data_IF_239361395688
#
_entry.id   IF_239361395688
#
_cell.length_a   1.000
_cell.length_b   1.000
_cell.length_c   1.000
_cell.angle_alpha   90.00
_cell.angle_beta   90.00
_cell.angle_gamma   90.00
#
_symmetry.space_group_name_H-M   'P 1'
#
loop_
_entity.id
_entity.type
_entity.pdbx_description
1 polymer ?
#
# COMPACT_ATOMS: atom_id res chain seq x y z
N UNK A 1 21.78 21.58 -15.32
CA UNK A 1 20.93 21.32 -14.97
C UNK A 1 20.97 19.52 -15.94
N UNK A 2 20.90 18.94 -15.35
CA UNK A 2 20.60 17.59 -16.35
C UNK A 2 19.46 17.19 -16.55
N UNK A 3 19.25 17.03 -18.72
CA UNK A 3 18.54 16.85 -19.04
C UNK A 3 17.28 15.99 -18.38
N UNK A 4 16.27 16.36 -17.88
CA UNK A 4 15.79 15.51 -17.49
C UNK A 4 14.33 14.58 -18.65
N UNK A 5 14.43 12.92 -18.45
CA UNK A 5 13.62 12.57 -19.30
C UNK A 5 12.42 12.84 -19.70
N UNK A 6 11.32 13.30 -20.23
CA UNK A 6 9.97 13.49 -19.94
C UNK A 6 9.45 12.41 -20.60
N UNK A 7 9.51 11.72 -21.17
CA UNK A 7 8.72 10.96 -22.15
C UNK A 7 9.38 9.48 -21.98
N UNK A 8 9.25 8.22 -22.09
CA UNK A 8 9.63 7.02 -22.17
C UNK A 8 9.92 6.75 -23.57
N UNK A 9 8.73 7.25 -24.44
CA UNK A 9 8.50 7.19 -26.23
C UNK A 9 7.82 7.74 -26.55
N UNK A 10 7.48 8.20 -27.97
CA UNK A 10 6.36 8.78 -28.98
C UNK A 10 5.17 7.85 -28.35
N UNK A 11 5.34 6.81 -28.62
CA UNK A 11 4.47 5.98 -29.37
C UNK A 11 3.46 5.78 -27.70
N UNK A 12 4.09 5.81 -26.82
CA UNK A 12 3.37 5.66 -25.22
C UNK A 12 2.53 7.14 -24.67
N UNK A 13 3.44 8.28 -25.70
CA UNK A 13 2.30 9.60 -25.29
C UNK A 13 1.46 9.32 -26.01
N UNK A 14 1.20 8.86 -27.34
CA UNK A 14 0.12 9.01 -28.20
C UNK A 14 -0.89 7.91 -27.67
N UNK A 15 -0.59 6.44 -27.28
CA UNK A 15 -1.27 5.60 -27.36
C UNK A 15 -2.00 5.46 -26.16
N UNK A 16 -1.25 6.25 -24.95
CA UNK A 16 -1.91 5.92 -23.63
C UNK A 16 -1.78 6.90 -22.88
N UNK A 17 -1.07 8.59 -23.44
CA UNK A 17 -0.76 9.61 -22.98
C UNK A 17 0.28 9.91 -21.77
N UNK A 18 1.38 8.23 -21.87
CA UNK A 18 2.11 8.30 -20.50
C UNK A 18 3.15 9.32 -21.09
N UNK A 19 3.61 10.51 -19.77
CA UNK A 19 4.53 11.77 -19.53
C UNK A 19 5.26 11.53 -18.05
N UNK A 20 5.91 12.08 -18.04
CA UNK A 20 6.96 12.16 -16.91
C UNK A 20 6.41 12.85 -16.20
N UNK A 21 6.16 13.46 -14.98
CA UNK A 21 6.06 14.93 -14.22
C UNK A 21 7.17 15.47 -13.95
N UNK A 22 7.69 16.75 -14.48
CA UNK A 22 9.03 17.26 -14.03
C UNK A 22 9.04 17.18 -12.43
N UNK A 23 10.41 17.16 -11.66
CA UNK A 23 10.16 17.14 -10.59
C UNK A 23 10.17 18.97 -9.85
N UNK A 24 10.39 19.67 -10.50
CA UNK A 24 10.03 20.96 -10.63
C UNK A 24 8.31 21.22 -10.13
N UNK A 25 7.77 20.38 -10.93
CA UNK A 25 6.13 20.57 -10.95
C UNK A 25 5.61 19.99 -9.64
N UNK A 26 6.21 18.45 -9.67
CA UNK A 26 6.16 17.78 -7.96
C UNK A 26 6.27 18.47 -6.53
N UNK A 27 7.46 19.16 -6.45
CA UNK A 27 7.60 20.29 -5.37
C UNK A 27 7.19 21.13 -5.89
N UNK A 28 6.69 22.01 -6.53
CA UNK A 28 5.52 23.15 -6.53
C UNK A 28 3.85 22.28 -5.95
N UNK A 29 4.01 21.34 -6.55
CA UNK A 29 2.70 20.56 -5.88
C UNK A 29 2.74 20.47 -4.53
N UNK A 30 3.38 19.81 -3.94
CA UNK A 30 3.90 19.27 -2.69
C UNK A 30 4.34 20.55 -1.82
N UNK A 31 4.88 21.68 -2.42
CA UNK A 31 5.10 22.83 -1.51
C UNK A 31 3.76 23.85 -1.00
N UNK A 32 2.44 23.14 -1.61
CA UNK A 32 1.21 24.15 -1.46
C UNK A 32 0.77 23.90 0.04
N UNK A 33 0.51 25.02 0.85
CA UNK A 33 0.83 24.82 2.31
C UNK A 33 -0.80 23.77 2.70
N UNK A 34 -1.73 23.21 1.93
CA UNK A 34 -2.71 22.63 1.97
C UNK A 34 -1.81 21.26 2.67
N UNK A 35 -1.29 21.02 1.00
CA UNK A 35 -0.54 20.01 0.77
C UNK A 35 0.57 19.31 1.98
N UNK A 36 1.67 20.39 2.20
CA UNK A 36 2.75 20.43 3.31
C UNK A 36 1.90 20.00 4.82
N UNK A 37 0.49 20.55 5.29
CA UNK A 37 0.06 20.29 6.75
C UNK A 37 0.33 19.13 6.17
N UNK A 38 -0.73 18.41 4.74
CA UNK A 38 -0.96 16.94 5.05
C UNK A 38 0.43 16.15 5.26
N UNK A 39 1.36 16.32 4.10
CA UNK A 39 2.74 15.66 3.86
C UNK A 39 3.59 15.30 5.80
N UNK A 40 3.36 16.63 6.58
CA UNK A 40 3.78 16.59 8.25
C UNK A 40 3.02 15.80 8.98
N UNK A 41 1.56 15.23 8.47
CA UNK A 41 1.04 14.74 9.64
C UNK A 41 1.08 13.15 8.88
N UNK A 42 1.99 12.09 9.56
CA UNK A 42 2.07 10.53 8.94
C UNK A 42 1.05 10.49 8.98
N UNK A 43 -0.42 10.61 9.59
CA UNK A 43 -1.62 9.59 9.32
C UNK A 43 -2.33 10.13 8.15
N UNK A 44 -2.28 11.29 7.95
CA UNK A 44 -2.97 12.04 6.34
C UNK A 44 -2.93 10.70 5.51
N UNK A 45 -3.56 10.63 4.97
CA UNK A 45 -3.18 9.14 4.08
C UNK A 45 -3.74 9.99 2.17
N UNK A 46 -2.65 9.77 1.25
CA UNK A 46 -2.49 9.89 -0.02
C UNK A 46 -2.85 8.91 -1.30
N UNK A 47 -3.82 9.16 -2.10
CA UNK A 47 -3.88 8.54 -2.96
C UNK A 47 -3.22 9.08 -4.13
N UNK A 48 -2.69 8.59 -4.74
CA UNK A 48 -2.61 8.72 -6.66
C UNK A 48 -3.18 7.33 -7.67
N UNK A 49 -4.60 7.58 -8.03
CA UNK A 49 -5.19 6.61 -9.03
C UNK A 49 -4.45 6.75 -10.39
N UNK A 50 -3.15 6.93 -10.78
CA UNK A 50 -2.50 6.58 -12.03
C UNK A 50 -1.02 7.32 -12.00
N UNK A 51 -0.79 6.71 -10.80
CA UNK A 51 0.85 6.36 -10.37
C UNK A 51 1.84 6.36 -11.38
N UNK A 52 2.13 5.87 -12.48
CA UNK A 52 2.83 5.48 -13.19
C UNK A 52 3.81 4.89 -12.30
N UNK A 53 5.54 5.47 -12.47
CA UNK A 53 6.67 4.81 -11.77
C UNK A 53 6.87 5.84 -10.48
N UNK A 54 5.47 6.31 -10.19
CA UNK A 54 5.44 6.81 -8.67
C UNK A 54 6.08 8.42 -8.26
N UNK A 55 6.46 9.58 -8.99
CA UNK A 55 7.04 10.06 -8.76
C UNK A 55 6.49 11.35 -7.61
N UNK A 56 5.62 11.40 -7.38
CA UNK A 56 4.57 11.50 -6.02
C UNK A 56 4.87 10.93 -5.20
N UNK A 57 4.17 10.18 -5.38
CA UNK A 57 4.45 8.92 -4.15
C UNK A 57 5.73 8.95 -3.16
N UNK A 58 6.89 8.96 -4.00
CA UNK A 58 8.07 8.57 -3.83
C UNK A 58 8.66 10.16 -3.25
N UNK A 59 8.58 10.88 -3.78
CA UNK A 59 8.63 12.40 -3.09
C UNK A 59 7.77 12.69 -1.69
N UNK A 60 6.39 12.44 -1.80
CA UNK A 60 5.94 12.42 -0.29
C UNK A 60 6.22 11.96 0.59
N UNK A 61 6.95 10.34 0.56
CA UNK A 61 7.79 9.38 1.22
C UNK A 61 8.41 9.59 1.91
N UNK A 62 9.65 10.29 0.65
CA UNK A 62 10.38 10.93 1.07
C UNK A 62 10.26 11.99 2.26
N UNK A 63 9.68 13.11 2.21
CA UNK A 63 9.69 14.41 2.76
C UNK A 63 8.61 13.69 4.41
N UNK A 64 8.11 12.58 4.32
CA UNK A 64 6.96 12.00 5.42
C UNK A 64 8.05 11.17 6.32
N UNK A 65 9.42 10.66 5.48
CA UNK A 65 10.61 9.50 6.28
C UNK A 65 11.39 11.14 7.16
N UNK A 66 11.15 11.99 6.91
CA UNK A 66 12.21 13.57 7.33
C UNK A 66 11.48 13.57 8.63
N UNK A 67 9.72 13.92 8.53
CA UNK A 67 9.01 13.94 9.44
C UNK A 67 8.76 12.53 10.59
N UNK A 68 8.84 11.35 10.19
CA UNK A 68 9.04 10.34 10.91
C UNK A 68 10.66 10.33 11.77
N UNK A 69 11.40 11.03 11.15
CA UNK A 69 12.63 11.15 11.90
C UNK A 69 12.91 12.15 12.68
N UNK A 70 12.27 13.30 12.50
CA UNK A 70 12.38 14.57 13.50
C UNK A 70 11.39 14.26 14.66
N UNK A 71 10.49 13.53 14.31
CA UNK A 71 9.36 13.15 15.54
C UNK A 71 10.16 11.84 16.51
N UNK A 72 11.15 11.17 16.05
CA UNK A 72 11.57 10.32 16.84
C UNK A 72 13.04 10.32 17.53
N UNK A 73 12.50 10.21 18.88
CA UNK A 73 13.83 10.44 20.20
C UNK A 73 14.06 8.99 20.25
N UNK A 74 14.27 7.95 19.43
CA UNK A 74 15.01 6.46 19.68
C UNK A 74 14.40 5.89 18.23
N UNK A 75 15.48 4.95 17.69
CA UNK A 75 14.97 3.99 16.73
C UNK A 75 13.78 3.30 16.72
N UNK A 76 13.70 2.82 17.71
CA UNK A 76 11.97 2.12 18.24
C UNK A 76 10.99 3.49 17.51
N UNK A 77 10.79 3.84 18.37
CA UNK A 77 10.00 5.08 17.79
C UNK A 77 9.80 5.51 15.83
N UNK A 78 11.31 5.91 15.61
CA UNK A 78 11.52 5.77 14.15
C UNK A 78 10.76 4.58 13.44
N UNK A 79 11.12 3.33 13.66
CA UNK A 79 10.57 2.50 12.97
C UNK A 79 9.16 1.92 13.12
N UNK A 80 8.56 2.70 13.79
CA UNK A 80 7.05 2.59 13.99
C UNK A 80 6.35 3.85 13.37
N UNK A 81 7.25 4.97 13.49
CA UNK A 81 6.90 5.87 12.56
C UNK A 81 7.12 6.24 11.13
N UNK A 82 8.27 5.41 10.84
CA UNK A 82 8.35 5.24 9.23
C UNK A 82 7.78 4.37 8.54
N UNK A 83 7.03 3.31 8.98
CA UNK A 83 6.01 2.52 8.70
C UNK A 83 4.76 2.79 8.86
N UNK A 84 4.76 3.98 9.62
CA UNK A 84 3.11 4.89 9.67
C UNK A 84 2.99 5.54 8.34
N UNK A 85 4.11 6.30 8.05
CA UNK A 85 4.26 7.10 7.07
C UNK A 85 4.04 6.63 5.97
N UNK A 86 4.75 5.16 5.57
CA UNK A 86 4.76 4.42 4.49
C UNK A 86 3.05 3.42 4.28
N UNK A 87 2.69 3.62 5.40
CA UNK A 87 0.94 2.81 5.18
C UNK A 87 0.10 3.81 4.76
N UNK A 88 0.49 5.20 4.99
CA UNK A 88 -0.66 6.47 4.55
C UNK A 88 -0.55 6.69 2.97
N UNK A 89 -0.05 5.72 2.25
CA UNK A 89 0.61 5.84 1.05
C UNK A 89 0.41 5.01 -0.27
N UNK A 90 -0.89 5.27 -1.33
CA UNK A 90 -2.00 4.81 -1.88
C UNK A 90 -1.32 4.91 -3.22
N UNK A 91 -0.95 4.42 -4.10
CA UNK A 91 -0.72 3.99 -5.94
C UNK A 91 -1.86 3.03 -6.68
N UNK A 92 -2.84 3.73 -7.54
CA UNK A 92 -3.26 2.30 -8.53
C UNK A 92 -2.24 2.62 -9.87
N UNK A 93 -1.82 2.03 -10.71
CA UNK A 93 -0.98 2.31 -12.13
C UNK A 93 -2.08 1.09 -13.01
N UNK A 94 -2.32 1.57 -14.43
CA UNK A 94 -2.75 0.69 -14.81
C UNK A 94 -1.92 -0.46 -15.32
N UNK A 95 -0.35 0.30 -16.02
CA UNK A 95 0.20 -0.50 -16.86
C UNK A 95 1.35 -1.73 -16.04
N UNK A 96 0.71 -2.19 -16.35
CA UNK A 96 2.20 -3.62 -15.48
C UNK A 96 3.82 -3.15 -14.97
N UNK A 97 4.00 -2.55 -16.44
CA UNK A 97 5.31 -2.45 -16.33
C UNK A 97 5.80 -0.87 -15.57
N UNK A 98 4.79 -0.44 -15.32
CA UNK A 98 4.73 0.88 -14.25
C UNK A 98 4.43 0.77 -13.19
N UNK A 99 3.83 -0.17 -12.82
CA UNK A 99 3.50 -0.56 -10.98
C UNK A 99 5.18 -1.51 -10.81
N UNK A 100 5.42 -2.40 -11.24
CA UNK A 100 6.52 -2.67 -11.15
C UNK A 100 7.56 -1.49 -10.46
N UNK A 101 7.96 -0.78 -11.32
CA UNK A 101 8.93 0.46 -11.32
C UNK A 101 8.47 0.94 -9.94
N UNK A 102 7.09 1.27 -10.00
CA UNK A 102 6.73 2.32 -8.37
C UNK A 102 6.36 1.34 -7.23
N UNK A 103 6.56 0.12 -7.30
CA UNK A 103 6.67 -0.92 -6.34
C UNK A 103 8.22 -0.59 -6.23
N UNK A 104 9.17 -1.02 -6.80
CA UNK A 104 10.62 -0.84 -6.81
C UNK A 104 11.14 0.67 -6.24
N UNK A 105 10.72 1.44 -6.86
CA UNK A 105 11.21 3.08 -6.53
C UNK A 105 10.46 3.66 -5.07
N UNK A 106 9.52 2.95 -4.26
CA UNK A 106 8.71 3.11 -3.24
C UNK A 106 9.84 2.35 -2.24
N UNK A 107 9.75 0.90 -2.66
CA UNK A 107 10.92 0.53 -2.18
C UNK A 107 12.59 0.79 -1.32
N UNK A 108 13.08 1.39 -2.85
CA UNK A 108 14.54 1.87 -2.84
C UNK A 108 14.41 2.98 -1.98
N UNK A 109 13.43 3.93 -2.16
CA UNK A 109 13.36 5.43 -1.40
C UNK A 109 12.90 4.41 0.46
N UNK A 110 12.13 3.96 0.49
CA UNK A 110 12.16 3.12 2.10
C UNK A 110 12.75 3.17 2.28
N UNK A 111 13.88 1.96 1.77
CA UNK A 111 15.32 1.28 2.48
C UNK A 111 16.63 2.74 2.13
N UNK A 112 16.42 3.23 1.78
CA UNK A 112 17.49 4.25 1.83
C UNK A 112 17.11 5.37 2.93
N UNK A 113 15.98 5.60 3.37
CA UNK A 113 15.51 6.66 3.64
C UNK A 113 15.81 6.17 5.46
N UNK A 114 14.74 4.85 5.56
CA UNK A 114 15.31 4.26 6.61
C UNK A 114 16.73 3.86 6.95
N UNK A 115 17.63 3.39 6.85
CA UNK A 115 19.00 3.40 6.70
C UNK A 115 19.80 4.88 6.94
N UNK A 116 19.25 5.94 6.46
CA UNK A 116 19.57 6.73 6.71
C UNK A 116 19.35 7.14 8.16
N UNK A 117 18.49 7.24 8.36
CA UNK A 117 17.76 7.75 9.69
C UNK A 117 18.13 6.90 11.28
N UNK A 118 18.34 5.46 11.10
CA UNK A 118 18.68 5.03 12.00
C UNK A 118 20.29 5.06 12.20
N UNK A 119 21.17 5.27 11.23
CA UNK A 119 22.65 5.49 11.04
C UNK A 119 22.66 6.98 11.94
N UNK A 120 21.45 8.36 11.24
CA UNK A 120 21.74 9.67 12.33
C UNK A 120 21.38 9.28 13.55
N UNK A 121 20.47 8.60 13.89
CA UNK A 121 20.23 8.51 15.51
C UNK A 121 21.44 7.78 16.21
N UNK A 122 21.77 6.43 15.69
CA UNK A 122 23.09 6.02 16.33
C UNK A 122 23.54 4.76 15.08
N UNK A 123 24.88 5.44 14.89
CA UNK A 123 25.93 4.67 13.90
C UNK A 123 26.43 3.39 14.29
N UNK A 124 26.08 2.72 15.15
CA UNK A 124 26.23 1.61 15.54
C UNK A 124 24.90 0.56 15.60
N UNK A 125 24.24 1.38 15.04
CA UNK A 125 23.15 0.46 15.19
C UNK A 125 22.87 -0.32 13.58
N UNK A 126 22.41 -2.02 13.63
CA UNK A 126 22.32 -2.02 12.45
C UNK A 126 20.76 -2.43 12.18
N UNK A 127 20.62 -2.41 10.67
CA UNK A 127 19.02 -2.54 10.37
C UNK A 127 18.30 -3.93 11.04
N UNK A 128 17.06 -3.11 11.18
CA UNK A 128 15.97 -4.76 11.29
C UNK A 128 15.26 -5.32 10.93
N UNK A 129 15.49 -6.56 10.03
CA UNK A 129 14.69 -7.13 9.15
C UNK A 129 13.65 -6.83 9.46
N UNK A 130 12.83 -7.27 10.02
CA UNK A 130 11.56 -7.02 9.80
C UNK A 130 10.78 -5.53 10.04
N UNK A 131 11.33 -4.70 10.22
CA UNK A 131 11.24 -3.06 9.65
C UNK A 131 10.81 -3.12 7.70
N UNK A 132 11.76 -4.20 7.32
CA UNK A 132 12.08 -4.06 6.00
C UNK A 132 11.17 -5.11 5.65
N UNK A 133 10.73 -6.28 6.06
CA UNK A 133 9.70 -7.43 5.29
C UNK A 133 8.52 -6.78 5.91
N UNK A 134 7.81 -5.92 6.96
CA UNK A 134 6.94 -4.96 7.15
C UNK A 134 6.20 -4.14 5.46
N UNK A 135 7.51 -3.49 5.49
CA UNK A 135 7.53 -2.03 4.62
C UNK A 135 7.16 -3.03 2.90
N UNK A 136 7.58 -4.04 2.76
CA UNK A 136 7.61 -4.63 1.52
C UNK A 136 6.00 -5.42 1.55
N UNK A 137 5.40 -5.89 2.76
CA UNK A 137 4.10 -6.05 2.94
C UNK A 137 3.07 -4.64 2.78
N UNK A 138 3.26 -3.78 2.79
CA UNK A 138 2.66 -2.64 3.16
C UNK A 138 2.85 -2.26 1.80
N UNK A 139 4.04 -2.24 1.44
CA UNK A 139 3.59 -1.43 -0.36
C UNK A 139 2.77 -1.80 -1.84
N UNK A 140 3.11 -3.96 -0.86
CA UNK A 140 2.27 -4.35 -1.94
C UNK A 140 1.17 -4.42 -1.69
N UNK A 141 0.72 -4.18 -0.77
CA UNK A 141 -0.88 -3.99 -0.28
C UNK A 141 -1.63 -2.59 -0.45
N UNK A 142 -0.50 -1.94 -0.87
CA UNK A 142 -0.70 -0.15 -1.19
C UNK A 142 -1.22 0.09 -2.19
N UNK A 143 0.27 -0.60 -3.17
CA UNK A 143 0.61 -0.21 -4.96
C UNK A 143 -0.25 -1.48 -5.55
N UNK A 144 -1.24 -1.06 -5.94
CA UNK A 144 -2.32 -1.91 -7.63
C UNK A 144 -2.43 -1.67 -8.65
N UNK A 145 -2.61 -2.92 -9.03
CA UNK A 145 -2.08 -2.82 -10.82
C UNK A 145 -3.52 -2.58 -11.04
N UNK A 146 -4.15 -1.69 -11.93
CA UNK A 146 -6.18 -1.25 -12.42
C UNK A 146 -6.25 -0.51 -12.72
N UNK A 147 -7.50 -0.03 -13.29
CA UNK A 147 -7.98 1.11 -13.66
C UNK A 147 -8.90 1.72 -12.54
N UNK A 148 -8.44 2.72 -12.18
CA UNK A 148 -9.06 3.72 -11.22
C UNK A 148 -10.49 3.73 -11.53
N UNK A 149 -10.71 3.91 -12.60
CA UNK A 149 -12.15 4.70 -12.84
C UNK A 149 -13.05 3.26 -13.47
N UNK A 150 -13.02 2.23 -13.37
CA UNK A 150 -13.62 1.21 -13.34
C UNK A 150 -13.60 0.30 -11.72
N UNK A 151 -12.78 0.87 -10.90
CA UNK A 151 -12.51 -0.23 -10.07
C UNK A 151 -12.04 -1.44 -10.15
N UNK A 152 -11.25 -1.61 -11.15
CA UNK A 152 -11.02 -3.12 -11.78
C UNK A 152 -9.68 -3.36 -11.83
N UNK A 153 -9.31 -4.30 -11.72
CA UNK A 153 -7.67 -5.05 -12.10
C UNK A 153 -7.70 -5.43 -13.50
N UNK A 154 -6.73 -6.00 -14.26
CA UNK A 154 -6.85 -6.25 -15.40
C UNK A 154 -7.42 -7.56 -15.84
N UNK A 155 -7.95 -8.11 -14.80
CA UNK A 155 -8.63 -9.76 -14.52
C UNK A 155 -9.86 -9.42 -14.58
N UNK A 156 -10.34 -8.16 -14.29
CA UNK A 156 -11.66 -7.40 -13.98
C UNK A 156 -12.31 -7.82 -12.69
N UNK A 157 -11.26 -8.33 -12.01
CA UNK A 157 -11.39 -8.44 -10.42
C UNK A 157 -11.65 -6.95 -9.30
N UNK A 158 -12.07 -6.91 -8.41
CA UNK A 158 -11.93 -5.51 -7.98
C UNK A 158 -10.87 -4.87 -7.22
N UNK A 159 -10.23 -3.84 -6.91
CA UNK A 159 -9.12 -3.54 -6.91
C UNK A 159 -8.69 -3.60 -5.11
N UNK A 160 -8.43 -3.91 -4.52
CA UNK A 160 -8.56 -4.20 -3.31
C UNK A 160 -7.42 -3.33 -2.42
N UNK A 161 -7.55 -2.30 -1.24
CA UNK A 161 -6.57 -1.97 -0.45
C UNK A 161 -6.83 -2.31 0.99
N UNK A 162 -5.72 -2.66 1.69
CA UNK A 162 -5.43 -2.62 3.17
C UNK A 162 -5.44 -1.22 3.62
N UNK A 163 -6.42 -1.13 4.82
CA UNK A 163 -6.52 -0.06 6.15
C UNK A 163 -5.90 -0.55 6.97
N UNK A 164 -4.67 0.56 7.45
CA UNK A 164 -3.85 0.31 8.72
C UNK A 164 -4.64 0.78 9.60
N UNK A 165 -5.91 0.47 10.77
CA UNK A 165 -6.43 1.01 12.02
C UNK A 165 -5.34 0.90 12.64
N UNK A 166 -4.36 2.50 13.57
CA UNK A 166 -3.68 2.73 13.98
C UNK A 166 -3.47 3.06 15.66
N UNK A 167 -3.02 1.77 16.67
CA UNK A 167 -3.30 2.63 17.96
C UNK A 167 -2.07 2.20 18.85
N UNK A 168 -1.71 3.13 20.21
CA UNK A 168 -0.17 2.90 20.46
C UNK A 168 -0.65 2.23 22.02
N UNK A 169 -0.10 1.24 22.40
CA UNK A 169 -0.23 0.55 23.31
C UNK A 169 1.81 -0.29 24.15
N UNK A 170 1.72 0.38 25.17
CA UNK A 170 2.67 0.46 25.99
C UNK A 170 4.03 1.35 25.24
N UNK A 171 3.59 2.23 24.99
CA UNK A 171 4.58 3.07 24.29
C UNK A 171 5.24 2.54 22.57
N UNK A 172 4.55 1.40 22.17
CA UNK A 172 4.44 1.09 20.74
C UNK A 172 3.42 1.06 19.57
N UNK A 173 3.26 1.41 18.95
CA UNK A 173 2.50 1.67 17.32
C UNK A 173 1.77 -0.01 17.13
N UNK A 174 1.07 -0.16 17.22
CA UNK A 174 0.06 -1.47 16.95
C UNK A 174 -0.69 -0.83 15.52
N UNK A 175 -1.25 -2.35 15.01
CA UNK A 175 -1.67 -1.80 13.55
C UNK A 175 -2.92 -3.29 13.59
N UNK A 176 -4.61 -3.21 13.09
CA UNK A 176 -5.30 -3.63 12.79
C UNK A 176 -5.30 -3.96 11.53
N UNK A 177 -5.08 -4.59 10.46
CA UNK A 177 -5.39 -4.44 9.30
C UNK A 177 -6.48 -5.12 8.50
N UNK A 178 -7.52 -4.36 8.10
CA UNK A 178 -8.56 -5.08 6.89
C UNK A 178 -8.30 -4.65 5.58
N UNK A 179 -8.66 -5.75 4.79
CA UNK A 179 -9.36 -5.26 3.64
C UNK A 179 -10.71 -4.73 3.22
N UNK A 180 -10.68 -3.59 1.79
CA UNK A 180 -11.65 -2.85 1.50
C UNK A 180 -11.93 -2.99 -0.06
N UNK A 181 -12.92 -3.07 -0.99
CA UNK A 181 -12.49 -2.56 -2.42
C UNK A 181 -12.39 -1.27 -2.63
N UNK A 182 -11.51 -1.32 -3.58
CA UNK A 182 -11.68 0.83 -3.89
C UNK A 182 -12.99 1.33 -4.07
N UNK A 183 -14.03 0.06 -4.42
CA UNK A 183 -15.10 1.10 -4.93
C UNK A 183 -16.05 0.97 -3.40
N UNK A 184 -16.34 0.38 -2.60
CA UNK A 184 -16.45 0.90 -1.28
C UNK A 184 -16.35 2.00 -0.97
N UNK A 185 -14.83 2.35 -0.90
CA UNK A 185 -13.91 3.58 -0.17
C UNK A 185 -14.34 4.59 -0.63
N UNK A 186 -14.70 4.87 -2.18
CA UNK A 186 -15.07 5.57 -2.75
C UNK A 186 -15.96 5.95 -2.85
N UNK A 187 -17.53 4.97 -2.28
CA UNK A 187 -18.85 5.00 -2.24
C UNK A 187 -19.08 5.50 -0.96
N UNK A 188 -18.07 5.35 0.07
CA UNK A 188 -18.05 6.07 1.35
C UNK A 188 -18.86 4.84 2.09
N UNK A 189 -19.06 3.80 1.83
CA UNK A 189 -19.77 2.59 2.86
C UNK A 189 -18.96 2.65 3.77
N UNK A 190 -18.91 2.41 5.00
CA UNK A 190 -18.18 2.09 6.10
C UNK A 190 -18.97 0.54 6.04
N UNK A 191 -17.58 -0.32 5.54
CA UNK A 191 -17.96 -1.68 5.37
C UNK A 191 -17.28 -2.09 7.11
N UNK A 192 -18.57 -1.54 7.61
CA UNK A 192 -18.43 -2.22 9.48
C UNK A 192 -18.72 -3.29 9.37
N UNK A 193 -19.37 -4.41 8.31
CA UNK A 193 -18.85 -5.60 8.21
C UNK A 193 -18.11 -6.21 6.96
N UNK A 194 -16.76 -6.96 8.44
CA UNK A 194 -16.17 -7.61 7.76
C UNK A 194 -16.75 -9.20 7.42
N UNK A 195 -16.04 -8.98 5.67
CA UNK A 195 -16.70 -10.04 4.98
C UNK A 195 -15.76 -11.53 5.55
N UNK A 196 -16.74 -12.42 6.12
CA UNK A 196 -16.53 -13.27 6.80
C UNK A 196 -15.28 -14.30 5.87
N UNK A 197 -14.23 -14.81 6.77
CA UNK A 197 -13.59 -15.99 6.00
C UNK A 197 -14.47 -17.02 5.74
N UNK A 198 -15.01 -17.76 4.86
CA UNK A 198 -15.39 -19.62 4.89
C UNK A 198 -13.84 -19.86 5.30
N UNK A 199 -14.70 -21.37 6.60
CA UNK A 199 -13.46 -21.60 7.03
C UNK A 199 -13.04 -22.95 5.79
N UNK A 200 -11.76 -22.55 6.78
CA UNK A 200 -10.45 -23.53 5.54
C UNK A 200 -11.13 -25.01 5.63
N UNK A 201 -11.93 -25.48 5.07
CA UNK A 201 -11.97 -26.71 4.90
C UNK A 201 -10.89 -26.75 3.90
N UNK A 202 -10.10 -28.76 3.58
CA UNK A 202 -9.82 -28.82 2.06
C UNK A 202 -9.76 -28.40 1.10
N UNK A 203 -8.97 -27.67 0.37
CA UNK A 203 -9.29 -26.91 -0.92
C UNK A 203 -9.52 -28.46 -1.67
N UNK A 204 -11.41 -28.86 -1.83
CA UNK A 204 -11.35 -29.97 -2.77
C UNK A 204 -11.16 -29.06 -4.09
N UNK A 205 -10.58 -29.00 -4.59
CA UNK A 205 -10.27 -29.11 -6.32
C UNK A 205 -11.50 -29.08 -7.06
N UNK A 206 -12.22 -29.78 -6.92
CA UNK A 206 -13.58 -30.34 -7.56
C UNK A 206 -14.91 -29.39 -6.99
N UNK A 207 -14.95 -28.31 -6.03
CA UNK A 207 -15.55 -27.98 -5.22
C UNK A 207 -16.14 -26.61 -5.99
N UNK A 208 -15.33 -26.36 -6.95
CA UNK A 208 -15.91 -24.98 -7.83
C UNK A 208 -16.56 -25.41 -9.22
N UNK A 209 -16.83 -26.85 -8.81
CA UNK A 209 -18.00 -27.23 -10.25
C UNK A 209 -19.10 -27.63 -9.56
N UNK A 210 -19.95 -27.26 -9.83
CA UNK A 210 -21.12 -27.91 -9.70
C UNK A 210 -22.62 -28.27 -11.01
N UNK A 211 -22.72 -29.32 -11.05
CA UNK A 211 -23.73 -29.83 -12.22
C UNK A 211 -24.73 -29.27 -12.28
N UNK A 212 -25.16 -28.61 -13.27
CA UNK A 212 -26.82 -27.92 -13.31
C UNK A 212 -27.79 -29.10 -13.75
N UNK A 213 -29.32 -29.26 -13.67
CA UNK A 213 -30.25 -30.32 -13.14
C UNK A 213 -30.15 -31.15 -15.25
N UNK A 214 -28.98 -30.57 -15.58
CA UNK A 214 -29.09 -30.86 -17.12
C UNK A 214 -27.87 -31.57 -17.34
N UNK A 215 -26.87 -31.53 -16.19
CA UNK A 215 -25.73 -32.10 -15.85
C UNK A 215 -24.32 -31.45 -16.43
N UNK A 216 -24.58 -30.10 -16.70
CA UNK A 216 -23.80 -29.24 -17.44
C UNK A 216 -22.54 -28.92 -16.50
N UNK A 217 -21.24 -28.58 -16.66
CA UNK A 217 -20.06 -28.15 -15.46
C UNK A 217 -20.35 -26.73 -14.83
N UNK A 218 -21.24 -26.19 -14.25
CA UNK A 218 -21.06 -24.05 -13.71
C UNK A 218 -19.91 -24.08 -13.09
N UNK A 219 -19.44 -22.74 -12.98
CA UNK A 219 -18.44 -22.74 -12.12
C UNK A 219 -18.82 -21.47 -11.48
N UNK A 220 -18.48 -21.94 -9.72
CA UNK A 220 -19.41 -20.94 -8.85
C UNK A 220 -18.33 -19.95 -9.12
N UNK A 221 -18.93 -18.46 -9.08
CA UNK A 221 -18.57 -17.39 -8.42
C UNK A 221 -17.56 -17.61 -7.53
N UNK A 222 -16.18 -17.52 -7.09
CA UNK A 222 -15.81 -17.43 -5.84
C UNK A 222 -15.75 -15.95 -5.36
N UNK A 223 -16.85 -16.24 -3.75
CA UNK A 223 -16.56 -15.59 -3.03
C UNK A 223 -15.80 -14.75 -2.73
N UNK A 224 -15.20 -13.35 -2.87
CA UNK A 224 -13.83 -12.99 -2.38
C UNK A 224 -13.88 -12.74 -0.98
N UNK A 225 -13.08 -13.42 -0.54
CA UNK A 225 -13.02 -13.68 0.94
C UNK A 225 -11.85 -12.82 1.33
N UNK A 226 -12.45 -11.53 1.78
CA UNK A 226 -11.60 -10.31 2.22
C UNK A 226 -11.54 -10.59 3.61
N UNK A 227 -9.68 -10.36 3.95
CA UNK A 227 -9.21 -10.98 5.24
C UNK A 227 -8.96 -9.87 6.11
N UNK A 228 -9.41 -10.06 7.27
CA UNK A 228 -9.61 -9.72 8.91
C UNK A 228 -8.27 -9.90 9.00
N UNK A 229 -7.41 -9.26 9.99
CA UNK A 229 -6.04 -9.37 10.50
C UNK A 229 -5.83 -9.49 11.72
N UNK A 230 -5.65 -10.09 12.68
CA UNK A 230 -5.29 -9.87 13.87
C UNK A 230 -4.16 -8.53 14.37
N UNK A 231 -4.56 -7.88 15.56
CA UNK A 231 -3.92 -6.91 15.65
C UNK A 231 -2.62 -6.87 15.93
N UNK A 232 -1.45 -6.50 15.42
CA UNK A 232 0.13 -6.87 15.71
C UNK A 232 0.86 -5.32 15.87
N UNK A 233 2.20 -5.61 16.34
CA UNK A 233 2.46 -4.31 15.96
C UNK A 233 2.84 -4.35 14.73
N UNK A 234 3.09 -3.01 14.65
CA UNK A 234 3.60 -2.46 13.15
C UNK A 234 5.02 -3.04 12.80
N UNK A 235 5.74 -3.00 13.36
CA UNK A 235 7.09 -4.01 12.86
C UNK A 235 7.13 -5.60 13.30
N UNK A 236 5.70 -5.78 12.90
CA UNK A 236 5.29 -7.19 13.05
C UNK A 236 3.95 -7.58 11.61
N UNK A 237 3.94 -6.44 10.79
CA UNK A 237 2.47 -6.74 9.77
C UNK A 237 3.30 -7.73 8.82
N UNK A 238 4.50 -7.97 8.48
CA UNK A 238 5.23 -8.97 7.95
C UNK A 238 4.71 -10.08 8.17
N UNK A 239 4.55 -10.60 9.45
CA UNK A 239 3.76 -12.15 9.45
C UNK A 239 2.24 -12.38 9.19
N UNK A 240 1.80 -11.36 8.66
CA UNK A 240 0.02 -11.60 8.01
C UNK A 240 -0.77 -12.44 8.54
N UNK A 241 -0.76 -12.52 10.45
CA UNK A 241 -1.51 -13.21 10.53
C UNK A 241 -3.24 -12.73 11.04
N UNK A 242 -3.97 -13.71 9.97
CA UNK A 242 -5.50 -13.90 9.89
C UNK A 242 -6.12 -14.07 11.29
N UNK A 243 -7.26 -13.73 11.45
CA UNK A 243 -7.58 -13.62 12.25
C UNK A 243 -8.25 -14.99 12.42
N UNK A 244 -8.19 -16.02 12.95
CA UNK A 244 -9.34 -16.97 13.09
C UNK A 244 -10.47 -17.60 13.67
N UNK A 245 -11.97 -17.31 13.78
CA UNK A 245 -12.84 -17.35 14.56
C UNK A 245 -12.41 -18.90 14.85
N UNK A 246 -12.88 -19.52 16.17
CA UNK A 246 -12.78 -20.42 16.70
C UNK A 246 -14.34 -20.60 17.37
N UNK A 247 -15.23 -20.99 16.45
CA UNK A 247 -16.56 -21.36 16.72
C UNK A 247 -16.73 -22.31 18.23
N UNK A 248 -17.31 -21.69 19.22
CA UNK A 248 -17.19 -22.25 20.48
C UNK A 248 -18.42 -23.03 20.57
#
# INVERSE_FOLDING_TARGET
MADERLIKSDDRVKDIGEVFTPQRIVDLMLDQPEITAKVNDLKSTFLEPSAGEGVFLVEILKRKMKVALELSKNIAKFEDNCLLALSSLYGIELMEDNVEMLVMNMLQEFISSYLAGIASLDPKTKQNDKVIKSAKVIIRANMAQGDALTYKTSTDDPIIFSEWDTYQKNGRLFVQRKEQTFESIVAGEDSGNSIAAPQQEEMDLFSSYETDEEGDLEVKAVESIYHQYDAVRMTDVYKELVHVETEK
#
